data_IF_025644094621
#
_entry.id   IF_025644094621
#
_cell.length_a   1.000
_cell.length_b   1.000
_cell.length_c   1.000
_cell.angle_alpha   90.00
_cell.angle_beta   90.00
_cell.angle_gamma   90.00
#
_symmetry.space_group_name_H-M   'P 1'
#
loop_
_entity.id
_entity.type
_entity.pdbx_description
1 polymer ?
#
# COMPACT_ATOMS: atom_id res chain seq x y z
N UNK A 1 -20.25 -0.20 12.10
CA UNK A 1 -20.45 0.69 11.10
C UNK A 1 -19.17 0.51 10.57
N UNK A 2 -18.52 -0.71 9.50
CA UNK A 2 -17.93 -0.71 8.58
C UNK A 2 -17.77 0.08 7.78
N UNK A 3 -17.05 1.80 7.69
CA UNK A 3 -16.46 2.45 6.97
C UNK A 3 -15.98 1.53 5.28
N UNK A 4 -17.07 1.82 4.26
CA UNK A 4 -16.54 1.22 2.90
C UNK A 4 -15.06 1.31 2.63
N UNK A 5 -14.28 0.59 1.83
CA UNK A 5 -13.09 1.05 1.50
C UNK A 5 -12.98 2.72 0.41
N UNK A 6 -14.01 3.14 -0.19
CA UNK A 6 -14.37 4.36 -0.96
C UNK A 6 -14.21 5.52 0.42
N UNK A 7 -14.51 5.39 1.44
CA UNK A 7 -14.65 6.31 2.69
C UNK A 7 -13.55 6.56 2.85
N UNK A 8 -12.24 5.23 3.21
CA UNK A 8 -11.40 5.54 3.33
C UNK A 8 -9.88 5.62 2.39
N UNK A 9 -10.57 5.79 1.32
CA UNK A 9 -9.60 6.67 0.36
C UNK A 9 -9.67 7.59 0.23
N UNK A 10 -10.83 8.20 0.27
CA UNK A 10 -10.83 9.55 0.42
C UNK A 10 -10.34 10.13 1.59
N UNK A 11 -10.09 9.50 2.72
CA UNK A 11 -9.18 10.00 3.76
C UNK A 11 -7.44 9.88 3.83
N UNK A 12 -7.58 9.55 2.98
CA UNK A 12 -5.70 9.08 2.88
C UNK A 12 -5.17 11.10 2.70
N UNK A 13 -4.69 10.99 3.37
CA UNK A 13 -3.44 12.68 2.43
C UNK A 13 -2.25 12.03 2.17
N UNK A 14 -1.49 12.91 1.18
CA UNK A 14 -0.26 12.88 0.48
C UNK A 14 0.15 12.74 1.66
N UNK A 15 1.80 11.97 1.70
CA UNK A 15 2.69 12.06 2.92
C UNK A 15 2.23 10.91 3.74
N UNK A 16 0.88 10.20 4.10
CA UNK A 16 0.33 9.77 5.09
C UNK A 16 1.25 8.12 4.77
N UNK A 17 1.59 7.74 6.07
CA UNK A 17 1.66 6.17 6.33
C UNK A 17 1.13 5.03 5.61
N UNK A 18 1.58 4.20 5.22
CA UNK A 18 1.04 2.77 5.11
C UNK A 18 1.92 1.72 4.86
N UNK A 19 1.13 0.56 4.95
CA UNK A 19 1.46 -0.80 4.89
C UNK A 19 1.42 -1.49 3.73
N UNK A 20 2.68 -2.36 3.38
CA UNK A 20 2.83 -3.27 2.26
C UNK A 20 2.63 -4.67 3.33
N UNK A 21 2.04 -5.65 2.53
CA UNK A 21 2.21 -6.86 3.46
C UNK A 21 1.52 -8.15 1.69
N UNK A 22 2.32 -9.02 2.26
CA UNK A 22 2.20 -10.14 1.32
C UNK A 22 1.35 -11.03 2.04
N UNK A 23 0.14 -11.64 1.01
CA UNK A 23 -0.60 -12.61 1.40
C UNK A 23 -0.18 -13.47 -0.23
N UNK A 24 0.67 -14.73 0.95
CA UNK A 24 1.27 -16.01 0.03
C UNK A 24 -0.25 -16.77 -0.27
N UNK A 25 -1.45 -16.84 1.20
CA UNK A 25 -2.55 -17.78 0.77
C UNK A 25 -3.06 -16.86 -0.68
N UNK A 26 -3.24 -16.25 -1.27
CA UNK A 26 -4.36 -15.51 -2.22
C UNK A 26 -3.86 -16.68 -3.06
N UNK A 27 -5.55 -16.98 -3.59
CA UNK A 27 -6.05 -18.08 -3.87
C UNK A 27 -5.97 -17.72 -5.87
N UNK A 28 -5.66 -16.59 -6.15
CA UNK A 28 -5.51 -15.85 -7.42
C UNK A 28 -3.93 -15.39 -7.75
N UNK A 29 -3.18 -15.12 -6.45
CA UNK A 29 -1.89 -14.69 -6.88
C UNK A 29 -0.92 -14.93 -5.84
N UNK A 30 -0.30 -16.01 -5.77
CA UNK A 30 0.67 -16.27 -4.15
C UNK A 30 1.76 -15.15 -3.93
N UNK A 31 1.99 -14.05 -5.35
CA UNK A 31 2.71 -12.87 -4.77
C UNK A 31 2.02 -11.63 -4.61
N UNK A 32 0.41 -11.84 -4.39
CA UNK A 32 -0.08 -10.81 -4.08
C UNK A 32 0.37 -9.94 -2.91
N UNK A 33 0.22 -8.59 -2.93
CA UNK A 33 0.81 -7.63 -1.67
C UNK A 33 -0.51 -6.69 -1.42
N UNK A 34 -0.68 -6.60 -0.32
CA UNK A 34 -1.70 -5.79 0.01
C UNK A 34 -1.33 -4.41 0.63
N UNK A 35 -2.50 -3.14 0.42
CA UNK A 35 -1.85 -1.84 0.84
C UNK A 35 -3.19 -1.93 2.07
N UNK A 36 -2.45 -1.60 3.02
CA UNK A 36 -2.79 -1.08 4.04
C UNK A 36 -2.82 -0.24 4.80
N UNK A 37 -3.99 0.67 5.31
CA UNK A 37 -3.29 1.69 6.65
C UNK A 37 -2.53 1.15 7.53
N UNK A 38 -1.78 2.10 8.47
CA UNK A 38 -1.17 1.67 10.44
C UNK A 38 -2.03 0.65 10.80
N UNK A 39 -3.55 1.54 10.92
CA UNK A 39 -4.55 0.65 11.49
C UNK A 39 -5.18 -0.58 10.83
N UNK A 40 -4.71 -1.36 10.08
CA UNK A 40 -4.68 -2.28 9.25
C UNK A 40 -6.32 -2.35 8.28
N UNK A 41 -6.37 -1.05 8.18
CA UNK A 41 -7.38 -1.02 7.08
C UNK A 41 -7.47 -1.32 5.65
N UNK A 42 -7.98 -2.31 4.94
CA UNK A 42 -7.25 -2.75 3.49
C UNK A 42 -7.79 -1.36 2.11
N UNK A 43 -6.73 -1.21 1.92
CA UNK A 43 -6.86 -0.03 0.78
C UNK A 43 -6.89 -0.32 -0.82
N UNK A 44 -6.32 -1.53 -1.17
CA UNK A 44 -6.38 -2.53 -2.57
C UNK A 44 -5.16 -3.45 -2.26
N UNK A 45 -4.27 -3.57 -3.29
CA UNK A 45 -3.31 -4.43 -4.22
C UNK A 45 -2.37 -3.64 -4.78
N UNK A 46 -1.38 -4.14 -4.70
CA UNK A 46 0.05 -3.20 -5.31
C UNK A 46 -0.20 -4.00 -6.68
N UNK A 47 -0.41 -3.69 -7.73
CA UNK A 47 -0.50 -3.80 -9.39
C UNK A 47 1.17 -5.19 -9.27
N UNK A 48 0.34 -6.38 -10.13
CA UNK A 48 1.16 -7.77 -10.14
C UNK A 48 2.69 -7.76 -10.68
N UNK A 49 2.49 -6.46 -11.63
CA UNK A 49 3.70 -6.18 -12.51
C UNK A 49 4.66 -5.68 -11.90
N UNK A 50 4.89 -5.25 -10.38
CA UNK A 50 5.38 -3.99 -9.06
C UNK A 50 5.51 -4.99 -7.86
N UNK A 51 4.96 -6.13 -7.68
CA UNK A 51 5.10 -7.03 -6.40
C UNK A 51 6.38 -7.29 -6.68
N UNK A 52 6.95 -7.55 -7.55
CA UNK A 52 8.73 -8.04 -7.46
C UNK A 52 9.84 -6.96 -6.65
N UNK A 53 9.41 -6.03 -6.26
CA UNK A 53 9.46 -5.11 -5.69
C UNK A 53 9.40 -4.97 -4.20
N UNK A 54 8.66 -5.86 -3.57
CA UNK A 54 8.61 -6.27 -2.46
C UNK A 54 9.06 -7.46 -2.22
N UNK A 55 10.41 -7.33 -1.44
CA UNK A 55 11.17 -8.81 -1.33
C UNK A 55 10.80 -9.10 0.48
N UNK A 56 10.30 -8.33 1.53
CA UNK A 56 9.89 -8.23 2.28
C UNK A 56 8.60 -8.80 2.67
N UNK A 57 8.34 -9.46 3.56
CA UNK A 57 6.89 -9.68 4.31
C UNK A 57 5.82 -8.59 4.19
N UNK A 58 6.83 -7.38 5.00
CA UNK A 58 6.13 -6.66 5.02
C UNK A 58 7.04 -5.62 5.28
N UNK A 59 6.88 -4.11 4.47
CA UNK A 59 7.37 -3.01 4.20
C UNK A 59 6.55 -1.82 4.14
N UNK A 60 6.94 -0.87 4.62
CA UNK A 60 6.44 0.78 4.63
C UNK A 60 6.47 1.71 3.62
N UNK A 61 5.94 2.28 3.23
CA UNK A 61 5.98 3.75 2.54
C UNK A 61 4.83 4.49 2.84
N UNK A 62 4.93 5.54 1.70
CA UNK A 62 4.06 6.94 1.84
C UNK A 62 2.97 7.35 0.70
N UNK A 63 2.16 7.31 0.88
CA UNK A 63 1.36 8.07 0.03
C UNK A 63 1.47 9.39 -1.16
N UNK A 64 2.02 9.07 -2.17
CA UNK A 64 2.91 9.71 -3.21
C UNK A 64 1.87 10.47 -3.36
N UNK A 65 0.93 10.26 -4.10
CA UNK A 65 -0.29 10.99 -4.61
C UNK A 65 -1.49 10.30 -4.91
N UNK A 66 -2.92 10.86 -4.62
CA UNK A 66 -4.44 10.34 -4.83
C UNK A 66 -4.69 10.83 -6.34
N UNK A 67 -4.61 9.63 -7.44
CA UNK A 67 -5.59 9.77 -8.57
C UNK A 67 -7.09 10.01 -8.23
N UNK A 68 -7.59 10.96 -9.20
CA UNK A 68 -9.26 11.44 -9.23
C UNK A 68 -9.92 10.18 -9.28
N UNK A 69 -9.40 8.60 -9.70
CA UNK A 69 -10.00 7.61 -9.70
C UNK A 69 -9.74 6.08 -9.02
N UNK A 70 -10.00 5.80 -8.20
CA UNK A 70 -9.95 4.13 -7.93
C UNK A 70 -10.48 3.25 -8.80
N UNK A 71 -9.76 3.79 -10.44
CA UNK A 71 -10.73 2.69 -11.74
C UNK A 71 -8.99 2.72 -12.35
N UNK A 72 -7.72 3.29 -12.04
CA UNK A 72 -6.69 3.43 -12.66
C UNK A 72 -5.62 3.54 -11.85
N UNK A 73 -4.81 2.16 -11.66
CA UNK A 73 -4.10 1.55 -10.81
C UNK A 73 -3.07 2.65 -10.32
N UNK A 74 -3.03 2.90 -8.62
CA UNK A 74 -1.90 3.91 -8.18
C UNK A 74 -0.72 3.64 -8.72
N UNK A 75 -0.03 4.37 -9.08
CA UNK A 75 1.28 4.44 -9.33
C UNK A 75 2.10 5.41 -8.37
N UNK A 76 3.10 5.23 -8.35
CA UNK A 76 4.10 5.47 -7.48
C UNK A 76 4.66 5.68 -6.10
N UNK A 77 4.44 4.41 -5.33
CA UNK A 77 5.08 4.17 -3.56
C UNK A 77 6.55 4.15 -3.74
N UNK A 78 7.32 5.10 -3.25
CA UNK A 78 8.77 5.65 -2.93
C UNK A 78 8.81 4.58 -1.95
N UNK A 79 9.30 3.61 -2.15
CA UNK A 79 10.74 2.69 -0.57
C UNK A 79 11.26 3.23 -0.60
N UNK A 80 11.58 4.32 0.45
CA UNK A 80 12.83 4.72 0.72
C UNK A 80 13.37 3.92 2.16
N UNK A 81 14.76 4.04 1.77
CA UNK A 81 15.23 3.34 3.05
C UNK A 81 15.17 4.74 4.16
N UNK A 82 14.47 4.40 5.38
CA UNK A 82 14.83 5.35 6.52
C UNK A 82 15.86 4.72 7.13
N UNK A 83 17.28 4.93 7.01
CA UNK A 83 18.22 5.44 7.08
C UNK A 83 18.76 6.50 7.58
N UNK A 84 18.17 6.85 8.71
CA UNK A 84 19.60 7.68 9.69
C UNK A 84 19.01 8.18 10.91
N UNK A 85 19.37 7.71 11.77
CA UNK A 85 19.26 7.98 12.93
C UNK A 85 20.15 9.18 13.33
N UNK A 86 19.65 10.15 14.43
CA UNK A 86 20.60 11.12 14.64
C UNK A 86 22.08 10.58 15.34
N UNK A 87 23.10 11.46 15.60
CA UNK A 87 23.83 11.25 15.59
C UNK A 87 24.92 12.75 15.79
#
# INVERSE_FOLDING_TARGET
MELGRQVWISKLEAEQPVEFRHEPDNPYDSNAVKILTLGGTHLGYVPRTETAHFKFPITFGWVSSLGPAAAQGFSEFRSGPSQHCLH
#
